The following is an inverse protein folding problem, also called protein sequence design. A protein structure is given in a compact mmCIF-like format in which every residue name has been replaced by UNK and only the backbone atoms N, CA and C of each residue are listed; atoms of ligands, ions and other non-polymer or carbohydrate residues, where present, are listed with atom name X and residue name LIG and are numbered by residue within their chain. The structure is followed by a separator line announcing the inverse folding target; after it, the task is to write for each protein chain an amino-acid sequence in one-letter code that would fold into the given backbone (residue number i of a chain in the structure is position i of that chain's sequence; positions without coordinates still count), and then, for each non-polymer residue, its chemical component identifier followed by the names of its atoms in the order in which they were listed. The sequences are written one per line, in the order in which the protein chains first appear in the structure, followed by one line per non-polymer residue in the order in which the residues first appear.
data_IF_373571228839
#
_entry.id   IF_373571228839
#
_cell.length_a   1.000
_cell.length_b   1.000
_cell.length_c   1.000
_cell.angle_alpha   90.00
_cell.angle_beta   90.00
_cell.angle_gamma   90.00
#
_symmetry.space_group_name_H-M   'P 1'
#
loop_
_entity.id
_entity.type
_entity.pdbx_description
1 polymer ?
#
# COMPACT_ATOMS: atom_id res chain seq x y z
N UNK A 1 -11.29 13.45 -49.04
CA UNK A 1 -10.01 11.88 -49.01
C UNK A 1 -8.97 11.94 -48.00
N UNK A 2 -8.31 13.28 -47.56
CA UNK A 2 -7.64 13.69 -47.26
C UNK A 2 -7.87 13.77 -45.81
N UNK A 3 -8.86 14.12 -45.36
CA UNK A 3 -9.48 14.45 -44.29
C UNK A 3 -9.76 12.71 -43.52
N UNK A 4 -10.77 11.58 -44.54
CA UNK A 4 -10.36 10.67 -43.69
C UNK A 4 -9.40 9.66 -43.66
N UNK A 5 -8.44 10.45 -44.29
CA UNK A 5 -7.21 9.39 -43.89
C UNK A 5 -6.64 10.30 -42.83
N UNK A 6 -6.37 11.42 -42.37
CA UNK A 6 -6.09 11.54 -41.27
C UNK A 6 -6.50 11.50 -39.71
N UNK A 7 -8.11 10.83 -40.43
CA UNK A 7 -8.79 10.64 -39.01
C UNK A 7 -8.28 9.17 -38.53
N UNK A 8 -7.77 8.41 -40.00
CA UNK A 8 -7.74 6.87 -39.90
C UNK A 8 -6.17 6.53 -38.98
N UNK A 9 -5.29 7.75 -39.20
CA UNK A 9 -4.27 7.41 -38.94
C UNK A 9 -3.96 8.06 -37.70
N UNK A 10 -5.29 8.78 -37.15
CA UNK A 10 -4.87 9.11 -35.61
C UNK A 10 -5.74 8.16 -34.85
N UNK A 11 -7.18 7.58 -34.98
CA UNK A 11 -7.39 6.31 -34.57
C UNK A 11 -6.15 5.46 -34.23
N UNK A 12 -5.26 4.68 -35.66
CA UNK A 12 -4.33 3.82 -35.48
C UNK A 12 -3.25 4.04 -34.65
N UNK A 13 -2.50 5.61 -34.29
CA UNK A 13 -1.72 6.40 -33.40
C UNK A 13 -2.44 5.94 -31.95
N UNK A 14 -3.47 5.98 -31.49
CA UNK A 14 -4.70 5.98 -30.36
C UNK A 14 -4.27 4.75 -30.09
N UNK A 15 -4.36 3.53 -31.01
CA UNK A 15 -4.60 2.55 -31.08
C UNK A 15 -3.56 1.70 -30.64
N UNK A 16 -2.57 2.29 -31.04
CA UNK A 16 -0.72 1.91 -31.09
C UNK A 16 -0.96 2.23 -29.64
N UNK A 17 -0.75 3.28 -29.31
CA UNK A 17 -0.65 3.91 -27.82
C UNK A 17 -1.41 3.44 -26.83
N UNK A 18 -2.48 2.46 -27.43
CA UNK A 18 -3.68 1.93 -26.09
C UNK A 18 -2.94 0.83 -25.68
N UNK A 19 -2.38 0.15 -26.88
CA UNK A 19 -1.49 -1.38 -26.94
C UNK A 19 -0.18 -1.38 -26.46
N UNK A 20 0.48 -0.64 -26.90
CA UNK A 20 1.94 -0.50 -26.17
C UNK A 20 1.93 0.07 -24.85
N UNK A 21 0.81 0.96 -24.24
CA UNK A 21 0.39 1.05 -22.71
C UNK A 21 0.20 -0.60 -21.76
N UNK A 22 -0.71 -0.96 -22.61
CA UNK A 22 -0.87 -2.36 -22.32
C UNK A 22 0.57 -3.70 -22.50
N UNK A 23 0.94 -3.49 -22.98
CA UNK A 23 1.94 -4.25 -23.11
C UNK A 23 3.54 -3.98 -22.44
N UNK A 24 3.82 -2.77 -22.65
CA UNK A 24 4.63 -1.61 -21.63
C UNK A 24 4.17 -1.84 -19.86
N UNK A 25 3.03 -1.82 -19.84
CA UNK A 25 2.97 -1.65 -18.38
C UNK A 25 3.44 -3.01 -17.22
N UNK A 26 3.20 -4.54 -18.10
CA UNK A 26 3.88 -5.08 -17.71
C UNK A 26 5.33 -5.24 -17.69
N UNK A 27 6.07 -4.95 -18.55
CA UNK A 27 7.69 -4.25 -18.41
C UNK A 27 8.02 -3.51 -17.08
N UNK A 28 6.95 -2.63 -16.69
CA UNK A 28 7.50 -1.83 -15.56
C UNK A 28 7.54 -2.67 -14.12
N UNK A 29 8.23 -3.49 -13.55
CA UNK A 29 7.88 -3.47 -12.18
C UNK A 29 6.97 -4.95 -11.86
N UNK A 30 6.64 -5.76 -12.45
CA UNK A 30 5.43 -6.52 -11.71
C UNK A 30 6.26 -6.69 -10.44
N UNK A 31 5.50 -7.38 -9.12
CA UNK A 31 5.22 -7.99 -8.15
C UNK A 31 5.52 -9.10 -8.72
N UNK A 32 7.13 -9.45 -7.94
CA UNK A 32 7.60 -11.12 -8.12
C UNK A 32 6.38 -12.24 -7.82
N UNK A 33 5.68 -12.77 -8.07
CA UNK A 33 4.79 -14.05 -7.06
C UNK A 33 5.72 -15.00 -6.86
N UNK A 34 6.34 -14.93 -5.19
CA UNK A 34 7.21 -15.83 -4.63
C UNK A 34 6.31 -15.73 -3.03
N UNK A 35 6.97 -16.69 -2.44
CA UNK A 35 6.07 -16.92 -1.32
C UNK A 35 5.99 -15.19 -0.22
N UNK A 36 7.05 -14.68 -0.47
CA UNK A 36 7.16 -13.52 0.61
C UNK A 36 5.98 -12.16 0.05
N UNK A 37 5.70 -12.39 -1.32
CA UNK A 37 4.99 -11.98 -2.05
C UNK A 37 3.42 -12.09 -1.41
N UNK A 38 3.11 -13.54 -1.54
CA UNK A 38 2.07 -13.91 -1.53
C UNK A 38 1.40 -13.77 0.08
N UNK A 39 2.26 -14.30 0.93
CA UNK A 39 2.17 -14.35 2.26
C UNK A 39 2.01 -12.90 2.89
N UNK A 40 2.34 -11.73 1.98
CA UNK A 40 1.95 -10.45 2.18
C UNK A 40 0.50 -10.12 1.80
N UNK A 41 0.51 -10.26 0.59
CA UNK A 41 -0.83 -9.85 -0.14
C UNK A 41 -2.15 -10.68 1.26
N UNK A 42 -1.57 -12.01 1.61
CA UNK A 42 -2.60 -12.81 2.25
C UNK A 42 -2.78 -12.02 3.93
N UNK A 43 -1.44 -11.89 4.14
CA UNK A 43 -2.06 -10.76 5.14
C UNK A 43 -2.69 -9.32 5.21
N UNK A 44 -2.92 -8.83 4.60
CA UNK A 44 -3.59 -7.57 4.37
C UNK A 44 -4.77 -7.94 3.92
N UNK A 45 -5.10 -9.03 2.72
CA UNK A 45 -6.10 -9.26 2.38
C UNK A 45 -7.14 -9.90 3.57
N UNK A 46 -6.61 -10.95 4.28
CA UNK A 46 -7.40 -11.44 5.40
C UNK A 46 -7.63 -9.88 6.76
N UNK A 47 -6.90 -8.90 6.68
CA UNK A 47 -6.76 -7.98 7.82
C UNK A 47 -7.63 -7.13 7.03
N UNK A 48 -8.20 -6.73 6.05
CA UNK A 48 -9.34 -5.96 5.06
C UNK A 48 -10.61 -6.55 5.00
N UNK A 49 -10.54 -7.80 5.00
CA UNK A 49 -11.71 -9.06 5.02
C UNK A 49 -12.51 -8.91 6.55
N UNK A 50 -11.13 -9.27 7.88
CA UNK A 50 -11.74 -9.07 8.81
C UNK A 50 -12.30 -7.88 9.15
N UNK A 51 -11.51 -6.87 8.83
CA UNK A 51 -12.14 -5.47 9.19
C UNK A 51 -13.79 -4.76 8.68
N UNK A 52 -13.82 -5.48 7.05
CA UNK A 52 -15.39 -5.29 6.36
C UNK A 52 -16.11 -6.26 7.17
N UNK A 53 -15.59 -7.23 7.05
CA UNK A 53 -16.67 -8.57 8.49
C UNK A 53 -16.95 -7.75 9.47
N UNK A 54 -16.90 -7.81 10.34
CA UNK A 54 -17.19 -7.28 11.29
C UNK A 54 -17.23 -5.13 11.66
N UNK A 55 -17.84 -4.65 9.95
CA UNK A 55 -17.48 -3.13 10.21
C UNK A 55 -18.84 -2.27 11.59
N UNK A 56 -19.49 -3.65 11.71
CA UNK A 56 -20.84 -2.58 12.58
C UNK A 56 -20.45 -2.85 14.20
N UNK A 57 -18.70 -3.12 14.51
CA UNK A 57 -18.60 -3.02 15.96
C UNK A 57 -17.50 -2.34 16.08
N UNK A 58 -17.51 -1.10 14.94
CA UNK A 58 -16.71 -0.30 14.84
C UNK A 58 -17.50 1.32 14.89
N UNK A 59 -16.81 2.18 15.67
CA UNK A 59 -17.80 3.40 15.69
C UNK A 59 -17.81 4.09 13.93
N UNK A 60 -18.39 5.15 14.19
CA UNK A 60 -18.39 5.78 13.05
C UNK A 60 -17.34 6.08 11.92
N UNK A 61 -16.13 6.62 12.63
CA UNK A 61 -14.76 7.03 11.99
C UNK A 61 -13.90 6.47 11.52
N UNK A 62 -14.35 4.69 12.74
CA UNK A 62 -13.47 4.04 12.12
C UNK A 62 -13.96 3.56 11.06
N UNK A 63 -15.41 2.89 11.01
CA UNK A 63 -16.27 2.78 9.83
C UNK A 63 -15.80 3.41 8.45
N UNK A 64 -15.72 4.65 8.46
CA UNK A 64 -15.22 5.83 7.17
C UNK A 64 -13.94 4.96 7.17
N UNK A 65 -12.95 4.90 7.86
CA UNK A 65 -11.87 4.71 7.29
C UNK A 65 -11.64 3.54 6.72
N UNK A 66 -12.14 2.17 7.18
CA UNK A 66 -12.06 0.87 6.78
C UNK A 66 -12.91 1.02 5.38
N UNK A 67 -13.92 1.66 5.23
CA UNK A 67 -14.70 1.77 4.01
C UNK A 67 -13.93 2.18 2.80
N UNK A 68 -13.08 3.80 3.23
CA UNK A 68 -12.58 3.70 2.42
C UNK A 68 -11.14 2.93 1.59
N UNK A 69 -10.46 2.49 2.69
CA UNK A 69 -9.36 1.30 2.59
C UNK A 69 -9.67 0.18 1.48
N UNK A 70 -11.35 -0.02 1.44
CA UNK A 70 -11.58 -1.23 1.10
C UNK A 70 -11.86 -1.24 0.09
N UNK A 71 -12.39 0.44 -0.45
CA UNK A 71 -12.68 1.03 -1.94
C UNK A 71 -11.26 1.16 -2.78
N UNK A 72 -10.04 1.61 -2.21
CA UNK A 72 -9.19 2.61 -2.36
C UNK A 72 -7.87 1.09 -2.73
N UNK A 73 -8.19 -0.24 -2.12
CA UNK A 73 -7.32 -1.23 -2.56
C UNK A 73 -7.42 -2.02 -3.29
N UNK A 74 -6.60 -2.53 -4.33
CA UNK A 74 -6.29 -3.62 -4.87
C UNK A 74 -5.18 -4.28 -5.11
N UNK A 75 -5.33 -5.43 -4.82
CA UNK A 75 -3.46 -6.52 -5.29
C UNK A 75 -3.26 -6.37 -6.45
N UNK A 76 -3.43 -6.42 -7.65
CA UNK A 76 -3.71 -6.38 -8.71
C UNK A 76 -3.04 -5.06 -8.85
N UNK A 77 -3.29 -3.95 -8.58
CA UNK A 77 -2.19 -2.67 -8.57
C UNK A 77 -0.81 -2.45 -8.02
N UNK A 78 -0.65 -3.86 -7.42
CA UNK A 78 0.84 -3.68 -6.66
C UNK A 78 1.74 -4.22 -7.78
N UNK A 79 3.29 -3.54 -7.64
CA UNK A 79 4.38 -3.54 -8.17
C UNK A 79 5.12 -3.71 -7.79
N UNK A 80 6.47 -3.99 -7.86
CA UNK A 80 7.68 -4.15 -7.58
C UNK A 80 8.17 -2.51 -7.64
N UNK A 81 9.07 -1.74 -6.53
CA UNK A 81 10.10 -1.09 -6.74
C UNK A 81 11.35 -0.84 -7.24
N UNK A 82 11.78 -0.95 -8.33
CA UNK A 82 12.53 -1.51 -8.87
C UNK A 82 14.06 -0.25 -8.43
N UNK A 83 14.00 0.77 -8.59
CA UNK A 83 14.83 1.96 -8.27
C UNK A 83 14.27 2.60 -7.18
N UNK A 84 14.51 2.46 -5.82
CA UNK A 84 14.16 3.09 -4.66
C UNK A 84 14.99 4.36 -3.84
N UNK A 85 14.57 5.26 -4.00
CA UNK A 85 15.78 6.44 -3.53
C UNK A 85 14.84 6.85 -1.96
N UNK A 86 15.92 6.43 -0.76
CA UNK A 86 15.53 6.62 0.17
C UNK A 86 15.66 7.93 0.34
N UNK A 87 14.65 8.90 1.48
CA UNK A 87 13.78 8.05 1.95
C UNK A 87 12.92 7.86 2.13
N UNK A 88 11.82 8.75 0.69
CA UNK A 88 10.30 8.61 0.92
C UNK A 88 9.85 7.69 -0.42
N UNK A 89 10.68 7.03 -0.98
CA UNK A 89 10.16 6.21 -2.64
C UNK A 89 10.56 4.57 -2.05
N UNK A 90 10.22 4.39 -0.70
CA UNK A 90 10.52 2.44 -0.75
C UNK A 90 9.49 1.83 -0.79
N UNK A 91 8.45 2.63 -0.50
CA UNK A 91 7.05 1.94 -0.46
C UNK A 91 6.32 2.99 -0.90
N UNK A 92 4.94 3.05 -1.79
CA UNK A 92 4.31 3.73 -1.62
C UNK A 92 2.96 3.75 -2.90
N UNK A 93 1.73 4.99 -2.26
CA UNK A 93 0.81 4.85 -3.14
C UNK A 93 0.81 5.83 -3.73
N UNK A 94 0.14 5.76 -5.38
CA UNK A 94 -0.24 6.86 -5.98
C UNK A 94 -1.55 6.30 -6.41
N UNK A 95 -2.44 8.19 -6.37
CA UNK A 95 -3.86 7.93 -6.55
C UNK A 95 -4.80 7.08 -5.70
N UNK A 96 -5.01 6.80 -4.54
CA UNK A 96 -5.29 6.53 -3.71
C UNK A 96 -5.18 5.15 -3.08
N UNK A 97 -4.44 4.41 -4.30
CA UNK A 97 -4.09 3.01 -4.42
C UNK A 97 -4.35 2.51 -6.28
N UNK A 98 -4.40 3.62 -6.96
CA UNK A 98 -4.37 3.24 -8.31
C UNK A 98 -2.61 2.48 -8.83
N UNK A 99 -1.92 2.82 -7.66
CA UNK A 99 -0.77 1.74 -7.92
C UNK A 99 -0.08 1.92 -6.61
N UNK A 100 0.74 0.34 -6.03
CA UNK A 100 0.90 0.78 -5.00
C UNK A 100 2.69 -0.15 -5.21
N UNK A 101 3.59 0.53 -5.32
CA UNK A 101 4.50 0.53 -5.07
C UNK A 101 5.37 -0.51 -3.96
N UNK A 102 5.89 -1.56 -4.27
CA UNK A 102 6.97 -2.25 -2.90
C UNK A 102 8.41 -2.76 -3.18
N UNK A 103 9.03 -1.96 -2.47
CA UNK A 103 10.00 -2.16 -2.58
C UNK A 103 10.80 -3.66 -2.05
N UNK A 104 11.85 -4.74 -2.83
CA UNK A 104 11.97 -5.79 -2.50
C UNK A 104 13.32 -6.51 -2.58
N UNK A 105 14.49 -4.99 -2.77
CA UNK A 105 15.33 -5.68 -3.43
C UNK A 105 16.25 -5.86 -2.22
N UNK A 106 16.06 -6.73 -1.20
CA UNK A 106 16.81 -6.80 -0.14
C UNK A 106 16.06 -7.98 0.78
N UNK A 107 16.51 -9.02 1.57
CA UNK A 107 15.81 -10.51 2.01
C UNK A 107 15.03 -9.50 3.52
N UNK A 108 13.82 -9.57 3.18
CA UNK A 108 12.74 -8.22 4.71
C UNK A 108 12.19 -9.47 4.80
N UNK A 109 12.14 -9.47 6.68
CA UNK A 109 11.36 -9.74 7.15
C UNK A 109 9.78 -9.98 6.85
N UNK A 110 8.98 -10.56 6.52
CA UNK A 110 7.15 -10.51 6.36
C UNK A 110 6.63 -9.87 6.76
N UNK A 111 7.18 -9.87 8.71
CA UNK A 111 6.54 -8.42 9.51
C UNK A 111 6.85 -7.19 9.23
N UNK A 112 8.35 -6.84 8.31
CA UNK A 112 8.49 -5.68 8.34
C UNK A 112 7.93 -5.00 6.79
N UNK A 113 7.53 -6.33 5.84
CA UNK A 113 6.95 -6.19 4.95
C UNK A 113 5.63 -5.81 5.03
N UNK A 114 4.73 -6.15 6.40
CA UNK A 114 3.13 -6.44 6.54
C UNK A 114 3.33 -5.05 7.15
N UNK A 115 4.36 -4.20 8.14
CA UNK A 115 4.03 -3.25 8.61
C UNK A 115 4.27 -2.23 7.78
N UNK A 116 4.99 -1.73 6.57
CA UNK A 116 5.43 -1.24 5.23
C UNK A 116 3.80 -0.76 4.07
N UNK A 117 3.41 -2.09 4.73
CA UNK A 117 2.28 -1.88 3.56
C UNK A 117 0.93 -1.51 4.36
N UNK A 118 0.93 -1.71 5.97
CA UNK A 118 -0.35 -1.06 6.57
C UNK A 118 0.20 0.42 6.83
N UNK A 119 1.55 0.83 6.87
CA UNK A 119 1.69 2.21 6.34
C UNK A 119 1.23 2.67 5.14
N UNK A 120 1.35 2.27 4.36
CA UNK A 120 0.04 2.55 3.36
C UNK A 120 -1.11 2.27 2.66
N UNK A 121 -1.89 1.67 3.95
CA UNK A 121 -3.48 1.14 3.41
C UNK A 121 -3.72 2.78 4.54
N UNK A 122 -3.25 3.58 5.69
CA UNK A 122 -3.42 3.93 6.15
C UNK A 122 -3.45 5.59 5.67
N UNK A 123 -2.51 5.67 4.41
CA UNK A 123 -2.62 6.48 3.51
C UNK A 123 -4.01 6.63 2.56
N UNK A 124 -4.13 5.23 2.56
CA UNK A 124 -5.80 5.49 1.45
C UNK A 124 -6.97 5.42 2.57
N UNK A 125 -6.78 5.22 3.87
CA UNK A 125 -7.81 5.67 4.81
C UNK A 125 -8.26 7.04 4.90
N UNK A 126 -6.67 7.43 4.73
CA UNK A 126 -6.80 9.36 4.93
C UNK A 126 -7.41 10.20 3.92
N UNK A 127 -7.83 11.39 4.55
CA UNK A 127 -8.40 12.14 3.03
C UNK A 127 -7.21 13.24 2.63
N UNK A 128 -6.17 13.43 3.61
CA UNK A 128 -4.77 14.11 3.21
C UNK A 128 -3.60 13.35 2.40
N UNK A 129 -2.90 13.70 2.24
CA UNK A 129 -1.41 13.26 1.64
C UNK A 129 -0.36 12.83 2.29
N UNK A 130 -0.17 13.81 3.47
CA UNK A 130 0.49 13.76 4.30
C UNK A 130 0.74 12.67 5.98
N UNK A 131 1.49 13.24 6.66
CA UNK A 131 1.03 12.23 7.84
C UNK A 131 0.82 13.32 9.34
N UNK A 132 -0.60 13.78 9.04
CA UNK A 132 -1.21 14.34 10.27
C UNK A 132 -1.39 13.14 11.33
N UNK A 133 -1.78 14.38 12.59
CA UNK A 133 -2.28 13.50 14.03
C UNK A 133 -2.97 12.14 13.34
N UNK A 134 -3.93 12.36 12.47
CA UNK A 134 -5.40 11.55 11.99
C UNK A 134 -4.49 10.35 11.50
N UNK A 135 -3.14 10.44 10.51
CA UNK A 135 -2.50 9.54 10.28
C UNK A 135 -2.34 8.33 10.67
N UNK A 136 -1.75 8.75 11.67
CA UNK A 136 -1.15 8.29 13.39
C UNK A 136 -1.99 7.31 13.37
N UNK A 137 -2.94 7.97 14.14
CA UNK A 137 -4.33 7.61 14.90
C UNK A 137 -4.78 6.26 13.51
N UNK A 138 -5.36 6.34 12.49
CA UNK A 138 -5.72 5.16 11.65
C UNK A 138 -4.22 4.45 11.62
N UNK A 139 -2.70 4.45 11.11
CA UNK A 139 -2.02 3.62 11.54
C UNK A 139 -1.82 2.53 12.60
N UNK A 140 -2.09 3.34 14.26
CA UNK A 140 -2.26 2.88 15.18
C UNK A 140 -3.49 1.80 15.55
N UNK A 141 -4.50 2.34 14.94
CA UNK A 141 -5.40 1.46 14.68
C UNK A 141 -5.29 0.01 13.81
N UNK A 142 -4.93 0.11 12.85
CA UNK A 142 -4.48 -0.85 11.78
C UNK A 142 -3.50 -1.97 11.95
N UNK A 143 -2.51 -1.84 13.06
CA UNK A 143 -1.73 -2.32 13.53
C UNK A 143 -1.79 -2.93 14.51
N UNK A 144 -3.23 -2.34 15.68
CA UNK A 144 -4.06 -3.24 16.65
C UNK A 144 -4.28 -4.36 16.12
N UNK A 145 -5.35 -4.26 15.11
CA UNK A 145 -6.43 -4.79 14.55
C UNK A 145 -5.18 -6.41 14.04
N UNK A 146 -4.18 -5.97 12.84
CA UNK A 146 -3.38 -7.05 12.49
C UNK A 146 -2.64 -7.84 13.46
N UNK A 147 -2.49 -6.88 14.85
CA UNK A 147 -1.55 -7.71 15.58
C UNK A 147 -2.91 -8.45 16.56
N UNK A 148 -3.86 -8.39 16.62
CA UNK A 148 -5.30 -8.98 17.74
C UNK A 148 -5.10 -10.36 16.62
N UNK A 149 -4.96 -10.10 15.38
CA UNK A 149 -5.36 -10.85 14.22
C UNK A 149 -4.43 -11.88 14.20
N UNK A 150 -3.20 -12.14 15.29
CA UNK A 150 -1.30 -12.74 14.53
C UNK A 150 -1.22 -12.31 13.09
N UNK A 151 -1.51 -11.48 12.80
CA UNK A 151 -1.02 -11.07 11.07
C UNK A 151 0.49 -10.28 11.12
N UNK A 152 0.56 -9.80 12.05
CA UNK A 152 1.61 -9.08 12.14
C UNK A 152 2.50 -9.23 13.91
N UNK A 153 3.48 -9.67 13.99
CA UNK A 153 4.44 -8.76 15.23
C UNK A 153 5.17 -7.79 15.24
N UNK A 154 4.58 -7.11 15.95
CA UNK A 154 5.02 -5.04 16.17
C UNK A 154 6.28 -5.57 17.06
N UNK A 155 7.17 -4.54 16.41
CA UNK A 155 8.40 -4.08 16.71
C UNK A 155 8.68 -2.95 17.21
N UNK A 156 9.32 -2.69 18.67
CA UNK A 156 9.22 -1.53 18.97
C UNK A 156 10.43 -0.73 17.95
N UNK A 157 10.42 -0.57 16.78
CA UNK A 157 11.66 0.03 16.14
C UNK A 157 12.18 1.41 16.70
N UNK A 158 11.67 2.09 17.78
CA UNK A 158 12.35 2.81 18.60
C UNK A 158 13.61 2.43 19.15
N UNK A 159 13.44 0.83 19.74
CA UNK A 159 14.51 0.39 20.44
C UNK A 159 15.42 -0.41 19.71
N UNK A 160 14.50 -1.12 18.38
CA UNK A 160 14.92 -2.07 17.81
C UNK A 160 15.12 -1.49 15.87
N UNK A 161 15.41 -0.55 15.73
CA UNK A 161 15.37 -0.37 14.39
C UNK A 161 15.88 -1.49 13.14
N UNK A 162 14.91 -0.97 12.48
CA UNK A 162 15.44 -2.09 10.95
C UNK A 162 15.76 -1.07 9.83
N UNK A 163 16.19 -1.70 8.96
CA UNK A 163 16.65 -1.20 7.62
C UNK A 163 16.06 -1.63 7.01
N UNK A 164 14.82 -0.73 6.01
CA UNK A 164 13.82 -1.59 4.75
C UNK A 164 14.62 -0.73 3.78
N UNK A 165 15.02 -1.44 2.70
CA UNK A 165 15.10 -0.78 1.49
C UNK A 165 16.47 0.51 1.66
N UNK A 166 17.12 0.66 2.72
CA UNK A 166 17.84 1.98 3.18
C UNK A 166 17.66 2.92 3.75
N UNK A 167 15.97 2.86 3.95
CA UNK A 167 14.96 3.58 4.78
C UNK A 167 15.13 3.07 6.32
N UNK A 168 15.55 3.75 7.22
CA UNK A 168 15.84 3.31 8.98
C UNK A 168 13.89 3.39 9.13
N UNK A 169 13.89 2.09 9.69
CA UNK A 169 12.58 2.55 10.34
C UNK A 169 12.63 2.45 11.72
N UNK A 170 12.22 3.31 12.82
CA UNK A 170 12.80 3.99 14.03
C UNK A 170 11.67 4.32 14.48
N UNK A 171 10.14 4.29 14.00
CA UNK A 171 9.45 4.66 14.78
C UNK A 171 7.92 3.57 14.98
N UNK A 172 7.56 3.33 16.00
CA UNK A 172 6.05 2.46 15.29
C UNK A 172 5.04 2.92 16.51
N UNK A 173 3.52 3.28 16.31
CA UNK A 173 2.98 4.39 16.77
C UNK A 173 2.35 3.31 18.30
N UNK A 174 2.50 1.90 17.59
CA UNK A 174 1.74 0.91 18.23
C UNK A 174 2.32 1.34 20.14
N UNK A 175 3.24 1.35 19.90
CA UNK A 175 4.06 1.91 20.96
C UNK A 175 4.50 2.91 22.06
N UNK A 176 3.77 4.01 21.42
CA UNK A 176 3.87 5.49 21.26
C UNK A 176 2.31 5.62 22.46
N UNK A 177 2.29 6.27 23.46
CA UNK A 177 1.63 6.81 23.95
C UNK A 177 0.48 7.89 23.34
N UNK A 178 1.32 8.93 23.06
CA UNK A 178 1.00 10.68 22.82
C UNK A 178 0.01 9.80 21.38
N UNK A 179 -0.13 8.80 20.58
CA UNK A 179 -0.79 8.55 19.76
C UNK A 179 -2.41 7.52 20.29
N UNK A 180 -3.20 7.87 20.57
CA UNK A 180 -4.36 7.19 20.29
C UNK A 180 -5.07 6.27 19.16
N UNK A 181 -5.40 5.32 19.04
CA UNK A 181 -6.24 5.05 17.94
C UNK A 181 -7.68 5.98 17.52
N UNK A 182 -7.75 6.12 16.67
CA UNK A 182 -8.71 6.53 15.61
C UNK A 182 -10.28 6.72 16.73
#
# INVERSE_FOLDING_TARGET
MKVLLALALIVIIILIIYVSKQIISPLLGQLPDNDITQEMKRRINKLLVHLMTNIDQYNKKEREVIEKIWRNYNDNNMRENLDPDPPHDTTYIIGKGSTIAVCLKQIHNIDTLTFVMIHELSHMGLADMEHPLEYWQIFKFLLIEATKMNLLNCINYSKYPVKYCGLLLDANPLFSDHVKPI
#
